data_IF_930280786352
#
_entry.id   IF_930280786352
#
_cell.length_a   1.000
_cell.length_b   1.000
_cell.length_c   1.000
_cell.angle_alpha   90.00
_cell.angle_beta   90.00
_cell.angle_gamma   90.00
#
_symmetry.space_group_name_H-M   'P 1'
#
loop_
_entity.id
_entity.type
_entity.pdbx_description
1 polymer ?
#
# COMPACT_ATOMS: atom_id res chain seq x y z
N UNK A 1 -3.40 -15.86 23.53
CA UNK A 1 -2.77 -15.78 22.28
C UNK A 1 -1.62 -14.66 22.75
N UNK A 2 -0.94 -14.33 21.84
CA UNK A 2 0.14 -13.38 22.25
C UNK A 2 -0.14 -12.23 21.71
N UNK A 3 -0.66 -10.36 21.66
CA UNK A 3 -0.87 -9.59 21.04
C UNK A 3 0.10 -9.01 20.74
N UNK A 4 0.95 -9.26 19.95
CA UNK A 4 2.38 -8.67 19.62
C UNK A 4 2.03 -7.96 18.95
N UNK A 5 1.92 -6.77 19.13
CA UNK A 5 1.86 -4.99 18.89
C UNK A 5 1.85 -5.23 17.15
N UNK A 6 0.62 -4.95 16.73
CA UNK A 6 0.15 -5.25 14.67
C UNK A 6 0.66 -3.85 14.60
N UNK A 7 2.03 -4.02 13.75
CA UNK A 7 2.42 -2.86 13.10
C UNK A 7 1.34 -2.02 12.40
N UNK A 8 0.77 -0.88 12.45
CA UNK A 8 -0.32 -0.30 11.17
C UNK A 8 0.29 -0.76 9.74
N UNK A 9 -0.04 -1.08 9.01
CA UNK A 9 0.25 -1.73 7.78
C UNK A 9 -0.58 -0.57 6.73
N UNK A 10 0.02 -0.33 5.80
CA UNK A 10 -1.23 0.83 4.52
C UNK A 10 -0.48 0.33 3.39
N UNK A 11 -1.21 0.35 2.49
CA UNK A 11 -0.91 -0.91 1.16
C UNK A 11 -1.80 0.73 -0.20
N UNK A 12 -0.41 1.29 -0.71
CA UNK A 12 -0.68 1.70 -1.44
C UNK A 12 -0.62 1.62 -3.32
N UNK A 13 -1.74 1.32 -3.70
CA UNK A 13 -2.67 0.15 -5.03
C UNK A 13 -2.82 0.94 -5.96
N UNK A 14 -3.23 0.92 -7.37
CA UNK A 14 -4.02 1.23 -8.34
C UNK A 14 -5.02 -0.39 -8.71
N UNK A 15 -6.12 -0.21 -8.61
CA UNK A 15 -7.36 -0.79 -9.45
C UNK A 15 -6.66 -1.54 -10.94
N UNK A 16 -6.56 -2.39 -11.22
CA UNK A 16 -6.39 -2.90 -13.03
C UNK A 16 -4.78 -2.64 -13.37
N UNK A 17 -4.42 -3.00 -12.19
CA UNK A 17 -2.80 -2.49 -11.90
C UNK A 17 -2.28 -3.87 -11.63
N UNK A 18 -1.06 -4.40 -11.92
CA UNK A 18 -0.05 -5.23 -11.10
C UNK A 18 -0.19 -5.09 -9.35
N UNK A 19 -0.60 -4.38 -9.12
CA UNK A 19 -0.29 -3.89 -7.45
C UNK A 19 -1.41 -4.97 -6.94
N UNK A 20 -2.29 -5.49 -7.86
CA UNK A 20 -3.36 -6.50 -7.12
C UNK A 20 -2.81 -7.67 -6.37
N UNK A 21 -2.00 -8.15 -6.98
CA UNK A 21 -0.86 -8.82 -6.34
C UNK A 21 -0.06 -8.74 -4.78
N UNK A 22 -0.15 -7.71 -4.28
CA UNK A 22 0.11 -7.67 -3.12
C UNK A 22 -1.24 -7.58 -2.32
N UNK A 23 -2.13 -7.20 -2.80
CA UNK A 23 -3.20 -7.26 -2.18
C UNK A 23 -3.82 -7.77 -1.52
N UNK A 24 -3.67 -9.50 -2.51
CA UNK A 24 -4.43 -10.70 -2.43
C UNK A 24 -2.78 -11.23 -0.98
N UNK A 25 -1.74 -10.93 -1.14
CA UNK A 25 -0.88 -11.66 -0.48
C UNK A 25 -1.23 -10.87 1.13
N UNK A 26 -1.43 -9.86 1.11
CA UNK A 26 -1.65 -9.07 2.64
C UNK A 26 -2.99 -9.71 3.15
N UNK A 27 -4.01 -9.86 2.24
CA UNK A 27 -5.33 -10.97 2.59
C UNK A 27 -5.10 -11.95 3.51
N UNK A 28 -4.46 -13.02 2.46
CA UNK A 28 -4.09 -14.10 2.86
C UNK A 28 -3.12 -14.21 4.20
N UNK A 29 -2.23 -13.22 4.44
CA UNK A 29 -1.61 -13.18 5.93
C UNK A 29 -2.92 -13.16 7.40
N UNK A 30 -3.88 -12.90 6.61
CA UNK A 30 -4.74 -12.43 8.23
C UNK A 30 -4.32 -11.01 8.86
N UNK A 31 -3.23 -10.60 8.52
CA UNK A 31 -3.23 -9.27 8.48
C UNK A 31 -4.01 -7.89 8.66
N UNK A 32 -4.41 -6.94 9.62
CA UNK A 32 -5.34 -5.92 9.49
C UNK A 32 -4.44 -4.78 8.87
N UNK A 33 -4.71 -4.42 7.76
CA UNK A 33 -4.46 -3.26 6.52
C UNK A 33 -5.11 -2.39 5.95
N UNK A 34 -4.48 -1.34 5.84
CA UNK A 34 -5.24 0.05 5.08
C UNK A 34 -4.42 -0.33 3.98
N UNK A 35 -6.26 -0.13 2.71
CA UNK A 35 -6.24 0.54 1.45
C UNK A 35 -6.48 1.44 1.09
N UNK A 36 -5.18 2.59 0.22
CA UNK A 36 -5.03 3.44 -0.12
C UNK A 36 -5.29 3.39 -1.77
N UNK A 37 -6.18 3.72 -2.62
CA UNK A 37 -5.98 3.64 -3.96
C UNK A 37 -5.56 5.26 -4.80
N UNK A 38 -4.34 4.75 -5.73
CA UNK A 38 -3.33 5.85 -6.39
C UNK A 38 -4.07 5.56 -7.42
N UNK A 39 -4.69 6.25 -8.25
CA UNK A 39 -5.45 6.75 -9.21
C UNK A 39 -4.30 6.47 -10.38
N UNK A 40 -3.41 6.44 -11.02
CA UNK A 40 -1.91 6.25 -12.16
C UNK A 40 -2.61 6.53 -13.38
N UNK A 41 -3.96 6.61 -13.44
CA UNK A 41 -4.63 7.06 -14.99
C UNK A 41 -4.37 8.46 -14.56
N UNK A 42 -4.61 9.43 -13.35
CA UNK A 42 -4.41 10.40 -12.89
C UNK A 42 -2.81 11.38 -12.42
N UNK A 43 -2.27 10.60 -12.92
CA UNK A 43 -0.83 10.54 -12.62
C UNK A 43 -0.49 11.02 -10.86
N UNK A 44 -1.58 9.77 -10.47
CA UNK A 44 -1.59 10.38 -8.60
C UNK A 44 -0.25 9.98 -8.08
N UNK A 45 0.57 8.86 -8.92
CA UNK A 45 1.94 8.49 -7.92
C UNK A 45 3.09 9.44 -8.40
N UNK A 46 2.73 10.48 -9.38
CA UNK A 46 3.97 11.56 -9.43
C UNK A 46 3.72 12.43 -8.52
N UNK A 47 2.68 13.02 -7.87
CA UNK A 47 2.13 14.11 -7.20
C UNK A 47 2.90 14.09 -6.03
N UNK A 48 3.68 15.37 -5.54
CA UNK A 48 3.86 15.26 -4.53
C UNK A 48 3.75 15.01 -2.79
N UNK A 49 2.63 14.67 -2.37
CA UNK A 49 2.11 14.05 -1.63
C UNK A 49 2.06 12.40 -1.76
N UNK A 50 2.01 11.80 -2.65
CA UNK A 50 2.57 10.02 -2.93
C UNK A 50 4.43 9.88 -3.23
N UNK A 51 5.27 11.26 -3.62
CA UNK A 51 6.11 10.77 -3.72
C UNK A 51 6.80 11.15 -1.94
N UNK A 52 6.30 11.30 -1.22
CA UNK A 52 6.91 11.31 0.35
C UNK A 52 6.69 10.10 0.65
N UNK A 53 6.21 9.44 0.16
CA UNK A 53 5.73 8.06 0.32
C UNK A 53 6.57 7.07 -0.53
N UNK A 54 6.51 6.95 -1.94
CA UNK A 54 7.55 6.78 -3.17
C UNK A 54 8.05 7.73 -3.78
N UNK A 55 9.69 8.12 -3.16
CA UNK A 55 10.25 8.63 -4.50
C UNK A 55 10.30 8.29 -5.95
N UNK A 56 10.17 7.12 -5.87
CA UNK A 56 10.37 6.41 -7.15
C UNK A 56 9.10 6.52 -8.30
N UNK A 57 7.62 7.16 -7.40
CA UNK A 57 6.69 7.32 -7.97
C UNK A 57 5.84 5.98 -8.59
N UNK A 58 6.39 5.01 -7.66
CA UNK A 58 5.45 3.76 -8.28
C UNK A 58 5.01 2.79 -7.42
N UNK A 59 3.88 2.53 -7.70
CA UNK A 59 3.12 1.40 -7.26
C UNK A 59 3.66 -0.20 -7.41
N UNK A 60 2.90 -0.86 -6.48
CA UNK A 60 2.76 -0.74 -5.29
C UNK A 60 3.71 -0.45 -4.62
N UNK A 61 3.10 0.46 -3.26
CA UNK A 61 4.32 0.67 -2.19
C UNK A 61 3.64 0.23 -0.65
N UNK A 62 4.19 -0.50 0.26
CA UNK A 62 3.92 -0.75 1.92
C UNK A 62 4.19 0.10 2.34
N UNK A 63 3.48 0.91 3.42
CA UNK A 63 3.93 1.57 4.71
C UNK A 63 3.73 0.54 5.85
N UNK A 64 4.99 0.65 7.12
CA UNK A 64 4.75 -0.35 7.85
C UNK A 64 5.41 1.06 9.06
N UNK A 65 3.90 0.95 9.66
CA UNK A 65 4.60 1.82 11.37
C UNK A 65 4.46 0.58 12.82
N UNK A 66 5.52 1.35 13.36
CA UNK A 66 6.10 -0.09 14.36
C UNK A 66 5.51 0.82 16.08
#
# INVERSE_FOLDING_TARGET
MNVASQPSLTLYYSRRSCSLACHIVLRETGLKFELVEVKIRNDEQKKPEYLKINPLGKIPALVIDS
#
